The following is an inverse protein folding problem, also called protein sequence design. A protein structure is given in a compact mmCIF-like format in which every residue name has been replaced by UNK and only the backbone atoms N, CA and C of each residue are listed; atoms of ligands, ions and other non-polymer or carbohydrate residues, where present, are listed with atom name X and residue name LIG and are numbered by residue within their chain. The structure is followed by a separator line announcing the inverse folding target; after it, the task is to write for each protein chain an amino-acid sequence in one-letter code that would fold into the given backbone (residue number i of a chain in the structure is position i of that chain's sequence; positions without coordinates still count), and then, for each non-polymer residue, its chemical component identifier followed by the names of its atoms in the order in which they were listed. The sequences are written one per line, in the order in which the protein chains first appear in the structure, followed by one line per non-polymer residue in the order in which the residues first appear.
data_IF_304577867020
#
_entry.id   IF_304577867020
#
_cell.length_a   1.000
_cell.length_b   1.000
_cell.length_c   1.000
_cell.angle_alpha   90.00
_cell.angle_beta   90.00
_cell.angle_gamma   90.00
#
_symmetry.space_group_name_H-M   'P 1'
#
loop_
_entity.id
_entity.type
_entity.pdbx_description
1 polymer ?
#
# COMPACT_ATOMS: atom_id res chain seq x y z
N UNK A 1 -20.67 5.90 2.22
CA UNK A 1 -19.97 6.92 1.17
C UNK A 1 -18.98 6.02 0.69
N UNK A 2 -19.08 5.04 -0.27
CA UNK A 2 -17.47 4.15 -0.41
C UNK A 2 -16.41 5.43 -1.38
N UNK A 3 -14.99 5.16 0.05
CA UNK A 3 -14.27 6.09 -0.69
C UNK A 3 -13.39 5.19 -1.58
N UNK A 4 -12.73 5.79 -2.59
CA UNK A 4 -11.87 5.03 -4.14
C UNK A 4 -10.23 5.25 -2.78
N UNK A 5 -9.92 4.35 -2.87
CA UNK A 5 -8.40 4.42 -2.79
C UNK A 5 -7.06 3.69 -3.45
N UNK A 6 -6.46 4.02 -3.53
CA UNK A 6 -5.31 2.94 -4.54
C UNK A 6 -4.26 2.49 -4.26
N UNK A 7 -4.09 1.36 -4.40
CA UNK A 7 -2.50 0.74 -3.69
C UNK A 7 -1.40 0.35 -4.73
N UNK A 8 -0.37 1.18 -4.65
CA UNK A 8 0.61 0.91 -5.57
C UNK A 8 1.77 -0.39 -5.46
N UNK A 9 1.54 -1.16 -6.01
CA UNK A 9 2.25 -2.36 -5.56
C UNK A 9 4.34 -1.62 -5.93
N UNK A 10 4.51 -1.88 -5.08
CA UNK A 10 6.19 -1.38 -5.93
C UNK A 10 7.06 -2.61 -6.03
N UNK A 11 8.47 -2.41 -6.66
CA UNK A 11 9.18 -3.00 -7.04
C UNK A 11 10.23 -3.72 -5.59
N UNK A 12 10.75 -4.78 -5.60
CA UNK A 12 11.74 -5.27 -4.66
C UNK A 12 12.29 -4.00 -3.88
N UNK A 13 12.99 -2.96 -4.53
CA UNK A 13 13.37 -1.84 -3.93
C UNK A 13 12.83 -0.85 -3.77
N UNK A 14 11.56 -0.85 -4.34
CA UNK A 14 10.29 0.45 -3.27
C UNK A 14 10.49 1.56 -4.70
N UNK A 15 11.51 1.18 -5.67
CA UNK A 15 11.31 2.38 -6.64
C UNK A 15 10.68 2.89 -7.72
N UNK A 16 10.01 1.57 -8.01
CA UNK A 16 9.10 1.45 -9.08
C UNK A 16 8.01 0.92 -9.26
N UNK A 17 6.48 1.23 -9.23
CA UNK A 17 5.53 0.97 -9.40
C UNK A 17 5.35 0.18 -10.16
N UNK A 18 5.19 -1.45 -10.03
CA UNK A 18 5.09 -2.37 -10.77
C UNK A 18 3.36 -2.78 -11.26
N UNK A 19 2.38 -2.56 -9.72
CA UNK A 19 1.33 -2.66 -10.02
C UNK A 19 0.15 -1.48 -9.28
N UNK A 20 -0.91 -1.40 -9.85
CA UNK A 20 -1.74 -0.96 -9.44
C UNK A 20 -3.54 -1.39 -8.90
N UNK A 21 -3.94 -1.24 -7.56
CA UNK A 21 -4.79 -2.20 -7.42
C UNK A 21 -5.80 -0.81 -6.99
N UNK A 22 -7.22 -0.68 -7.34
CA UNK A 22 -7.83 0.37 -6.84
C UNK A 22 -8.85 -0.39 -5.69
N UNK A 23 -9.05 0.34 -4.89
CA UNK A 23 -9.93 -0.48 -3.30
C UNK A 23 -10.88 0.46 -3.39
N UNK A 24 -12.06 0.09 -3.03
CA UNK A 24 -13.14 0.59 -2.71
C UNK A 24 -13.70 -0.08 -1.17
N UNK A 25 -13.36 1.13 0.18
CA UNK A 25 -13.64 0.85 1.15
C UNK A 25 -14.43 1.93 1.77
N UNK A 26 -15.26 1.59 2.94
CA UNK A 26 -15.82 2.95 3.64
C UNK A 26 -14.94 3.86 4.40
N UNK A 27 -13.59 3.52 4.69
CA UNK A 27 -13.14 4.41 5.38
C UNK A 27 -10.84 3.91 5.83
N UNK A 28 -10.62 4.68 5.85
CA UNK A 28 -9.47 4.11 5.71
C UNK A 28 -8.18 2.83 6.64
N UNK A 29 -9.37 2.08 7.65
CA UNK A 29 -8.99 0.77 8.27
C UNK A 29 -9.35 -0.22 7.40
N UNK A 30 -10.71 -0.01 6.64
CA UNK A 30 -11.33 -0.94 6.03
C UNK A 30 -10.23 -1.10 5.33
N UNK A 31 -9.80 -0.22 4.38
CA UNK A 31 -8.88 0.04 3.05
C UNK A 31 -7.28 -0.64 3.37
N UNK A 32 -7.04 -0.16 4.67
CA UNK A 32 -5.82 -0.74 5.09
C UNK A 32 -5.46 -1.80 5.34
N UNK A 33 -6.66 -2.44 5.59
CA UNK A 33 -6.72 -4.37 5.87
C UNK A 33 -6.56 -4.57 4.83
N UNK A 34 -7.79 -4.71 3.79
CA UNK A 34 -7.92 -5.19 2.50
C UNK A 34 -5.93 -5.26 1.82
N UNK A 35 -5.45 -3.65 1.72
CA UNK A 35 -4.06 -3.29 1.02
C UNK A 35 -3.21 -4.02 1.72
N UNK A 36 -3.37 -4.26 2.88
CA UNK A 36 -2.43 -5.17 3.84
C UNK A 36 -2.01 -6.73 3.17
N UNK A 37 -3.69 -7.40 3.02
CA UNK A 37 -3.61 -8.50 2.63
C UNK A 37 -3.33 -8.68 0.70
N UNK A 38 -3.01 -7.78 0.23
CA UNK A 38 -2.60 -7.90 -1.28
C UNK A 38 -1.04 -7.50 -1.26
N UNK A 39 -0.79 -6.85 -0.32
CA UNK A 39 0.55 -6.24 -0.06
C UNK A 39 1.84 -7.24 0.56
N UNK A 40 1.02 -8.49 0.70
CA UNK A 40 1.58 -9.74 1.26
C UNK A 40 2.91 -9.74 0.97
N UNK A 41 4.06 -9.65 -0.01
CA UNK A 41 5.07 -9.90 -0.34
C UNK A 41 5.98 -8.33 -0.43
N UNK A 42 5.27 -7.35 -1.02
CA UNK A 42 5.97 -6.70 -2.15
C UNK A 42 6.03 -5.23 -0.84
N UNK A 43 6.94 -4.09 -1.16
CA UNK A 43 6.86 -2.57 -1.07
C UNK A 43 5.53 -2.72 -1.13
N UNK A 44 4.66 -1.80 -0.91
CA UNK A 44 3.36 -0.96 -1.39
C UNK A 44 2.84 0.09 -0.51
N UNK A 45 2.17 1.23 -1.35
CA UNK A 45 1.59 2.23 -0.76
C UNK A 45 0.33 2.74 -1.12
N UNK A 46 -0.50 2.26 -0.12
CA UNK A 46 -1.86 2.95 0.02
C UNK A 46 -2.42 4.50 -0.17
N UNK A 47 -3.16 5.12 -1.00
CA UNK A 47 -3.12 6.29 -1.45
C UNK A 47 -5.01 5.81 -1.40
N UNK A 48 -5.11 7.52 -0.82
CA UNK A 48 -6.71 7.99 -0.93
C UNK A 48 -6.16 9.17 -1.73
N UNK A 49 -7.36 9.03 -2.75
CA UNK A 49 -7.04 10.28 -3.87
C UNK A 49 -5.42 10.97 -3.95
N UNK A 50 -5.26 12.28 -3.24
CA UNK A 50 -3.87 13.07 -3.37
C UNK A 50 -2.92 12.17 -2.20
N UNK A 51 -3.69 11.92 -1.10
CA UNK A 51 -3.31 11.69 0.35
C UNK A 51 -2.62 10.33 0.38
N UNK A 52 -1.22 10.39 0.60
CA UNK A 52 -0.89 8.69 1.39
C UNK A 52 -1.24 8.42 3.14
N UNK A 53 -2.08 7.06 2.44
CA UNK A 53 -2.84 6.74 3.72
C UNK A 53 -1.81 6.01 4.76
N UNK A 54 -0.97 4.80 4.38
CA UNK A 54 0.01 4.11 4.85
C UNK A 54 1.23 3.30 3.85
N UNK A 55 2.06 3.79 3.76
CA UNK A 55 3.53 2.47 3.36
C UNK A 55 3.37 1.45 3.92
N UNK A 56 3.20 0.10 3.15
CA UNK A 56 3.73 -0.87 3.67
C UNK A 56 5.39 -1.55 2.50
N UNK A 57 6.23 -0.97 3.89
CA UNK A 57 7.62 -1.07 3.51
C UNK A 57 7.49 -2.83 3.64
N UNK A 58 8.03 -3.64 3.28
CA UNK A 58 8.42 -4.37 3.81
C UNK A 58 10.05 -4.48 4.87
N UNK A 59 9.97 -4.51 5.74
CA UNK A 59 10.83 -4.60 6.77
C UNK A 59 12.12 -4.89 6.45
N UNK A 60 12.80 -4.56 5.14
CA UNK A 60 14.31 -4.57 5.54
C UNK A 60 14.48 -3.57 6.45
N UNK A 61 14.44 -3.76 8.04
CA UNK A 61 15.05 -3.43 8.94
C UNK A 61 16.11 -3.53 8.82
N UNK A 62 17.17 -2.52 8.19
CA UNK A 62 18.82 -2.26 7.93
C UNK A 62 18.74 -2.16 9.41
N UNK A 63 18.81 -3.76 10.58
CA UNK A 63 19.72 -3.77 11.38
C UNK A 63 20.90 -3.84 11.03
N UNK A 64 21.65 -3.23 11.16
CA UNK A 64 22.63 -2.64 10.93
C UNK A 64 23.35 -3.16 11.59
N UNK A 65 24.17 -3.71 11.24
CA UNK A 65 25.32 -3.96 12.97
C UNK A 65 25.23 -5.13 14.13
#
# INVERSE_FOLDING_TARGET
MMNLYRLYILDSLGEHIEDCVEIDAANDADAITTASDLSCRNPAELWAMARKVRGFSDSRSFAAC
#
